data_IF_702630934510
#
_entry.id   IF_702630934510
#
_cell.length_a   1.000
_cell.length_b   1.000
_cell.length_c   1.000
_cell.angle_alpha   90.00
_cell.angle_beta   90.00
_cell.angle_gamma   90.00
#
_symmetry.space_group_name_H-M   'P 1'
#
loop_
_entity.id
_entity.type
_entity.pdbx_description
1 polymer ?
#
# COMPACT_ATOMS: atom_id res chain seq x y z
N UNK A 1 -48.25 -52.23 56.34
CA UNK A 1 -49.22 -50.60 55.62
C UNK A 1 -48.27 -49.98 55.34
N UNK A 2 -47.87 -49.80 54.29
CA UNK A 2 -47.46 -48.65 54.11
C UNK A 2 -47.97 -47.20 53.47
N UNK A 3 -47.79 -46.30 53.30
CA UNK A 3 -47.61 -44.82 52.88
C UNK A 3 -46.32 -44.29 53.19
N UNK A 4 -45.74 -44.24 52.30
CA UNK A 4 -44.36 -42.96 51.59
C UNK A 4 -45.46 -41.78 52.00
N UNK A 5 -44.31 -40.93 52.38
CA UNK A 5 -44.08 -39.44 51.68
C UNK A 5 -42.91 -39.58 51.38
N UNK A 6 -42.97 -38.70 49.89
CA UNK A 6 -41.94 -38.48 48.99
C UNK A 6 -41.68 -36.78 49.43
N UNK A 7 -40.37 -36.97 49.77
CA UNK A 7 -39.44 -35.98 49.66
C UNK A 7 -39.14 -35.45 48.11
N UNK A 8 -39.49 -34.55 48.03
CA UNK A 8 -39.07 -33.73 46.47
C UNK A 8 -38.03 -32.89 46.71
N UNK A 9 -36.77 -33.74 46.00
CA UNK A 9 -35.60 -33.38 46.47
C UNK A 9 -35.33 -31.76 45.16
N UNK A 10 -35.30 -30.64 45.14
CA UNK A 10 -35.24 -29.22 44.76
C UNK A 10 -33.87 -29.05 44.65
N UNK A 11 -33.27 -29.91 43.57
CA UNK A 11 -31.96 -29.84 42.92
C UNK A 11 -31.46 -28.24 42.42
N UNK A 12 -31.90 -27.10 42.83
CA UNK A 12 -31.53 -25.57 42.63
C UNK A 12 -30.31 -25.97 42.06
N UNK A 13 -29.69 -26.28 40.71
CA UNK A 13 -28.59 -26.30 39.74
C UNK A 13 -28.46 -24.56 39.57
N UNK A 14 -27.73 -23.95 40.18
CA UNK A 14 -27.13 -22.61 39.69
C UNK A 14 -26.09 -23.27 39.01
N UNK A 15 -26.70 -22.46 37.68
CA UNK A 15 -26.14 -22.32 36.47
C UNK A 15 -25.76 -20.79 36.45
N UNK A 16 -24.70 -20.56 37.05
CA UNK A 16 -23.61 -19.30 36.98
C UNK A 16 -23.44 -19.12 35.55
N UNK A 17 -24.47 -18.80 34.57
CA UNK A 17 -24.30 -18.39 33.23
C UNK A 17 -23.42 -17.31 33.65
N UNK A 18 -22.43 -16.50 33.73
CA UNK A 18 -21.62 -15.54 33.40
C UNK A 18 -21.97 -15.03 32.51
N UNK A 19 -22.90 -14.26 32.23
CA UNK A 19 -22.66 -13.82 30.83
C UNK A 19 -21.58 -12.76 30.48
N UNK A 20 -20.68 -13.01 29.88
CA UNK A 20 -19.21 -12.40 29.87
C UNK A 20 -20.02 -10.97 28.77
N UNK A 21 -20.39 -10.27 29.38
CA UNK A 21 -20.33 -8.97 28.61
C UNK A 21 -19.76 -8.79 27.12
N UNK A 22 -19.90 -9.14 26.24
CA UNK A 22 -19.07 -9.27 25.12
C UNK A 22 -18.30 -7.96 24.71
N UNK A 23 -17.36 -8.13 24.50
CA UNK A 23 -16.42 -6.60 24.38
C UNK A 23 -16.90 -6.22 23.08
N UNK A 24 -17.21 -4.95 22.92
CA UNK A 24 -17.38 -4.65 21.67
C UNK A 24 -15.93 -4.29 20.79
N UNK A 25 -15.27 -4.35 21.51
CA UNK A 25 -13.78 -4.09 21.21
C UNK A 25 -12.54 -4.61 22.06
N UNK A 26 -11.51 -5.17 21.41
CA UNK A 26 -10.75 -5.63 21.50
C UNK A 26 -9.20 -4.81 20.90
N UNK A 27 -8.22 -4.81 22.01
CA UNK A 27 -6.93 -4.20 21.87
C UNK A 27 -6.03 -5.00 22.08
N UNK A 28 -4.70 -5.40 21.14
CA UNK A 28 -3.49 -6.10 20.84
C UNK A 28 -2.44 -4.98 20.78
N UNK A 29 -1.57 -4.73 21.86
CA UNK A 29 -0.64 -4.12 21.59
C UNK A 29 0.72 -5.18 21.17
N UNK A 30 1.53 -4.31 20.02
CA UNK A 30 2.53 -5.38 19.50
C UNK A 30 3.79 -4.66 19.82
N UNK A 31 4.89 -5.09 20.42
CA UNK A 31 5.99 -5.05 20.65
C UNK A 31 7.06 -6.12 20.63
N UNK A 32 8.86 -5.63 20.17
CA UNK A 32 9.31 -7.14 20.27
C UNK A 32 9.74 -7.62 22.04
N UNK A 33 10.26 -8.95 21.83
CA UNK A 33 10.26 -9.12 23.11
C UNK A 33 11.28 -8.27 23.76
N UNK A 34 11.90 -8.33 25.03
CA UNK A 34 13.14 -7.51 25.90
C UNK A 34 13.49 -5.72 25.38
N UNK A 35 12.11 -5.55 24.51
CA UNK A 35 12.32 -3.88 24.59
C UNK A 35 11.62 -2.98 25.43
N UNK A 36 11.51 -1.85 25.79
CA UNK A 36 10.87 -1.59 26.76
C UNK A 36 8.97 -0.84 25.94
N UNK A 37 9.18 -1.46 24.90
CA UNK A 37 8.00 -0.95 24.63
C UNK A 37 6.73 -2.23 24.49
N UNK A 38 7.39 -3.52 24.80
CA UNK A 38 6.92 -4.80 25.20
C UNK A 38 6.88 -4.29 26.83
N UNK A 39 7.33 -4.07 27.54
CA UNK A 39 7.11 -4.00 28.65
C UNK A 39 5.77 -2.88 29.44
N UNK A 40 6.09 -2.03 28.08
CA UNK A 40 4.85 -0.88 28.13
C UNK A 40 3.66 -1.88 27.78
N UNK A 41 3.31 -2.00 26.86
CA UNK A 41 2.10 -3.31 26.13
C UNK A 41 1.56 -3.88 27.38
N UNK A 42 3.04 -4.89 28.17
CA UNK A 42 2.34 -5.76 29.29
C UNK A 42 1.75 -4.75 30.22
N UNK A 43 2.27 -3.74 30.74
CA UNK A 43 1.23 -2.91 31.95
C UNK A 43 0.14 -2.25 31.48
N UNK A 44 0.10 -2.60 30.35
CA UNK A 44 -1.61 -2.07 29.47
C UNK A 44 -2.75 -3.37 29.67
N UNK A 45 -1.67 -4.34 29.64
CA UNK A 45 -2.82 -5.71 29.48
C UNK A 45 -3.68 -5.98 30.38
N UNK A 46 -4.84 -6.60 30.18
CA UNK A 46 -5.96 -7.13 31.10
C UNK A 46 -6.22 -8.64 30.73
N UNK A 47 -5.81 -9.18 29.74
CA UNK A 47 -5.53 -10.75 29.42
C UNK A 47 -7.24 -10.79 28.71
N UNK A 48 -8.41 -9.65 28.86
CA UNK A 48 -9.80 -10.00 29.10
C UNK A 48 -10.15 -9.13 27.37
N UNK A 49 -10.16 -8.12 27.26
CA UNK A 49 -10.17 -7.28 26.34
C UNK A 49 -9.01 -6.74 25.51
N UNK A 50 -7.66 -6.44 26.42
CA UNK A 50 -6.40 -5.83 26.22
C UNK A 50 -5.05 -7.00 25.96
N UNK A 51 -4.71 -7.09 25.13
CA UNK A 51 -3.75 -8.11 24.90
C UNK A 51 -2.39 -7.59 24.37
N UNK A 52 -0.81 -8.21 25.23
CA UNK A 52 0.18 -7.36 24.78
C UNK A 52 0.98 -9.10 23.94
N UNK A 53 1.04 -9.00 22.80
CA UNK A 53 1.67 -9.64 21.94
C UNK A 53 3.32 -9.66 21.65
N UNK A 54 4.07 -10.39 21.70
CA UNK A 54 5.97 -10.37 21.62
C UNK A 54 5.87 -10.30 20.37
N UNK A 55 4.64 -10.51 19.23
CA UNK A 55 5.10 -10.85 18.00
C UNK A 55 3.82 -10.27 16.65
N UNK A 56 3.74 -9.61 15.44
CA UNK A 56 2.76 -9.48 15.27
C UNK A 56 1.77 -10.60 14.35
N UNK A 57 2.76 -11.76 14.13
CA UNK A 57 2.28 -12.60 13.70
C UNK A 57 1.17 -13.78 14.94
N UNK A 58 1.57 -13.37 15.97
CA UNK A 58 0.70 -14.01 16.63
C UNK A 58 -0.59 -13.16 17.29
N UNK A 59 -0.48 -11.40 17.18
CA UNK A 59 -1.15 -11.06 17.52
C UNK A 59 -2.35 -10.49 16.11
N UNK A 60 -1.97 -10.97 14.97
CA UNK A 60 -2.71 -11.59 14.04
C UNK A 60 -3.75 -13.15 13.85
N UNK A 61 -3.04 -13.73 14.69
CA UNK A 61 -3.85 -14.83 15.00
C UNK A 61 -5.00 -14.61 16.10
N UNK A 62 -4.48 -14.13 16.98
CA UNK A 62 -4.72 -13.82 18.28
C UNK A 62 -6.25 -12.73 17.56
N UNK A 63 -6.19 -12.07 16.84
CA UNK A 63 -7.10 -11.14 16.18
C UNK A 63 -8.25 -11.66 15.27
N UNK A 64 -7.92 -12.45 13.91
CA UNK A 64 -8.67 -13.07 13.75
C UNK A 64 -9.44 -14.66 14.73
N UNK A 65 -9.09 -14.77 15.78
CA UNK A 65 -9.92 -16.17 16.73
C UNK A 65 -11.01 -14.97 17.32
N UNK A 66 -10.51 -13.97 18.28
CA UNK A 66 -11.50 -12.87 18.33
C UNK A 66 -12.06 -12.43 17.39
N UNK A 67 -12.31 -12.11 16.23
CA UNK A 67 -13.05 -11.17 14.55
C UNK A 67 -14.12 -12.56 14.55
N UNK A 68 -13.65 -13.90 14.72
CA UNK A 68 -14.63 -14.94 14.82
C UNK A 68 -15.68 -15.13 15.62
N UNK A 69 -15.78 -14.68 16.89
CA UNK A 69 -16.84 -14.82 17.72
C UNK A 69 -17.78 -13.49 17.80
N UNK A 70 -18.08 -12.82 17.27
CA UNK A 70 -18.99 -11.43 16.88
C UNK A 70 -18.89 -10.45 16.22
N UNK A 71 -19.79 -9.64 16.05
CA UNK A 71 -19.44 -8.17 15.27
C UNK A 71 -18.18 -7.15 16.40
N UNK A 72 -17.27 -7.58 16.42
CA UNK A 72 -16.53 -6.83 17.66
C UNK A 72 -15.34 -5.86 16.03
N UNK A 73 -14.54 -5.16 16.92
CA UNK A 73 -13.56 -4.56 16.55
C UNK A 73 -12.27 -5.38 17.12
N UNK A 74 -11.35 -5.27 16.25
CA UNK A 74 -10.06 -5.69 17.10
C UNK A 74 -9.12 -4.50 16.24
N UNK A 75 -8.45 -3.70 17.38
CA UNK A 75 -7.25 -3.05 16.98
C UNK A 75 -6.36 -3.82 17.55
N UNK A 76 -4.84 -3.83 16.30
CA UNK A 76 -3.87 -4.31 16.99
C UNK A 76 -2.53 -2.80 16.56
N UNK A 77 -2.20 -2.62 17.48
CA UNK A 77 -1.63 -1.58 17.55
C UNK A 77 -0.02 -1.77 17.58
N UNK A 78 0.56 -1.45 17.02
CA UNK A 78 2.58 -2.03 16.42
C UNK A 78 3.39 -0.74 17.05
N UNK A 79 4.39 -0.76 17.51
CA UNK A 79 5.43 -0.46 18.40
C UNK A 79 6.61 -0.14 16.74
N UNK A 80 7.44 1.00 17.10
CA UNK A 80 7.98 1.08 16.25
C UNK A 80 8.94 0.06 16.38
N UNK A 81 9.99 -0.70 15.21
CA UNK A 81 10.50 -1.36 14.93
C UNK A 81 10.61 -2.26 14.01
N UNK A 82 11.79 -3.33 13.71
CA UNK A 82 11.57 -4.29 12.61
C UNK A 82 11.31 -5.50 12.86
N UNK A 83 9.93 -6.07 12.36
CA UNK A 83 9.48 -7.05 12.58
C UNK A 83 10.02 -7.99 11.75
N UNK A 84 10.20 -9.77 12.03
CA UNK A 84 10.69 -10.69 10.58
C UNK A 84 9.92 -12.05 10.19
N UNK A 85 8.56 -11.37 10.35
CA UNK A 85 7.61 -12.90 10.05
C UNK A 85 8.03 -13.75 11.20
N UNK A 86 7.04 -14.70 10.91
CA UNK A 86 6.97 -16.19 11.49
C UNK A 86 8.46 -16.72 10.97
N UNK A 87 9.12 -17.36 11.99
CA UNK A 87 10.48 -18.13 11.43
C UNK A 87 11.38 -17.37 10.52
N UNK A 88 11.41 -16.07 10.90
CA UNK A 88 12.35 -15.19 10.09
C UNK A 88 11.92 -15.02 8.75
N UNK A 89 10.73 -15.41 8.11
CA UNK A 89 10.57 -15.52 7.06
C UNK A 89 10.01 -14.20 6.03
N UNK A 90 10.08 -13.20 6.36
CA UNK A 90 9.75 -12.01 5.86
C UNK A 90 8.15 -11.69 5.29
N UNK A 91 7.44 -12.58 6.11
CA UNK A 91 6.20 -12.34 5.76
C UNK A 91 4.95 -12.79 7.10
N UNK A 92 3.89 -12.04 6.11
CA UNK A 92 2.69 -12.16 7.58
C UNK A 92 1.37 -12.28 6.99
N UNK A 93 0.58 -13.34 7.56
CA UNK A 93 -0.52 -13.67 6.88
C UNK A 93 -1.74 -13.38 7.88
N UNK A 94 -2.51 -12.48 7.60
CA UNK A 94 -3.62 -12.23 8.53
C UNK A 94 -4.72 -13.87 7.65
N UNK A 95 -4.86 -14.61 8.78
CA UNK A 95 -5.78 -15.80 8.77
C UNK A 95 -6.82 -15.16 8.18
N UNK A 96 -7.57 -16.36 7.84
CA UNK A 96 -9.05 -16.38 7.39
C UNK A 96 -10.09 -15.98 8.22
N UNK A 97 -10.77 -15.00 8.12
CA UNK A 97 -11.80 -14.04 8.70
C UNK A 97 -12.92 -14.27 8.24
N UNK A 98 -14.13 -14.81 8.75
CA UNK A 98 -15.21 -14.92 7.55
C UNK A 98 -16.52 -14.59 8.30
N UNK A 99 -16.15 -13.10 8.72
CA UNK A 99 -17.09 -12.11 9.64
C UNK A 99 -17.49 -11.28 8.88
N UNK A 100 -18.65 -10.54 8.38
CA UNK A 100 -18.84 -10.23 7.34
C UNK A 100 -18.87 -8.44 8.20
N UNK A 101 -19.50 -8.91 9.73
CA UNK A 101 -19.74 -7.72 10.39
C UNK A 101 -18.82 -7.43 11.39
N UNK A 102 -17.62 -7.40 11.30
CA UNK A 102 -16.36 -7.59 12.27
C UNK A 102 -15.32 -6.77 11.47
N UNK A 103 -14.48 -5.69 12.13
CA UNK A 103 -13.86 -4.80 11.86
C UNK A 103 -12.18 -5.14 12.34
N UNK A 104 -11.43 -5.27 11.63
CA UNK A 104 -9.85 -5.52 11.73
C UNK A 104 -9.03 -4.04 11.45
N UNK A 105 -8.30 -3.99 12.55
CA UNK A 105 -7.43 -2.56 12.64
C UNK A 105 -5.85 -2.71 12.91
N UNK A 106 -4.94 -2.97 11.47
CA UNK A 106 -3.63 -2.62 11.83
C UNK A 106 -2.63 -1.78 11.80
N UNK A 107 -2.58 -1.02 12.81
CA UNK A 107 -2.12 0.00 13.13
C UNK A 107 -0.25 0.31 13.85
N UNK A 108 0.06 0.71 12.71
CA UNK A 108 2.04 0.58 13.21
C UNK A 108 2.34 2.44 13.31
N UNK A 109 3.12 2.72 13.93
CA UNK A 109 3.96 4.09 14.12
C UNK A 109 3.64 4.15 15.51
N UNK A 110 3.46 3.60 16.27
CA UNK A 110 3.45 3.66 17.72
C UNK A 110 4.73 3.61 18.68
N UNK A 111 5.00 5.25 19.16
CA UNK A 111 6.04 4.98 19.92
C UNK A 111 5.84 4.50 21.33
N UNK A 112 7.68 4.02 21.91
CA UNK A 112 8.04 2.80 22.70
C UNK A 112 6.69 2.83 23.74
N UNK A 113 6.02 3.76 24.30
CA UNK A 113 5.07 3.54 25.55
C UNK A 113 3.19 3.80 24.84
N UNK A 114 3.31 3.65 23.76
CA UNK A 114 1.90 3.22 22.63
C UNK A 114 1.09 4.90 23.85
N UNK A 115 1.42 6.04 24.11
CA UNK A 115 1.09 7.25 23.99
C UNK A 115 0.63 7.98 22.55
N UNK A 116 1.85 7.92 21.54
CA UNK A 116 1.23 8.78 20.43
C UNK A 116 1.91 8.14 19.36
N UNK A 117 1.24 8.01 18.25
CA UNK A 117 1.89 8.03 16.71
C UNK A 117 1.94 8.78 15.53
N UNK A 118 3.28 8.28 15.25
CA UNK A 118 4.05 9.14 13.86
C UNK A 118 4.97 7.62 13.09
N UNK A 119 3.79 8.00 12.24
CA UNK A 119 4.25 6.43 11.19
C UNK A 119 4.99 6.78 10.03
N UNK A 120 5.58 7.87 9.65
CA UNK A 120 6.81 8.14 8.98
C UNK A 120 7.97 8.87 9.82
N UNK A 121 7.96 8.42 10.98
CA UNK A 121 9.09 8.95 12.20
C UNK A 121 9.54 7.71 12.99
N UNK A 122 8.15 6.77 13.43
CA UNK A 122 8.34 6.29 14.49
C UNK A 122 8.38 4.60 13.35
N UNK A 123 9.08 4.33 12.91
CA UNK A 123 8.86 3.14 11.32
C UNK A 123 8.46 2.01 12.29
N UNK A 124 7.43 0.87 12.15
CA UNK A 124 7.01 0.16 12.30
C UNK A 124 7.50 -0.65 10.55
N UNK A 125 8.89 -1.49 10.60
CA UNK A 125 9.09 -2.00 9.32
C UNK A 125 8.92 -3.50 9.41
N UNK A 126 8.41 -4.24 7.94
CA UNK A 126 8.12 -5.10 7.80
C UNK A 126 9.98 -5.87 7.10
N UNK A 127 10.36 -6.71 7.67
CA UNK A 127 11.87 -6.23 7.55
C UNK A 127 11.55 -8.47 6.69
N UNK A 128 11.54 -8.36 5.11
CA UNK A 128 11.81 -9.28 4.18
C UNK A 128 13.37 -9.96 4.19
N UNK A 129 13.24 -10.71 3.71
CA UNK A 129 14.47 -11.70 3.14
C UNK A 129 14.72 -12.13 1.65
N UNK A 130 15.87 -11.79 1.41
CA UNK A 130 16.43 -13.35 0.26
C UNK A 130 15.66 -14.43 0.19
N UNK A 131 15.24 -13.75 -1.45
CA UNK A 131 14.18 -15.55 -1.46
C UNK A 131 12.69 -15.27 -1.03
N UNK A 132 12.01 -14.43 -0.55
CA UNK A 132 10.58 -14.18 -0.13
C UNK A 132 9.60 -15.37 -1.11
N UNK A 133 8.82 -15.85 -0.62
CA UNK A 133 7.44 -16.74 -1.46
C UNK A 133 6.38 -16.58 -1.26
N UNK A 134 6.28 -15.11 -1.14
CA UNK A 134 4.89 -14.77 -1.16
C UNK A 134 4.94 -13.05 -0.83
N UNK A 135 3.93 -12.04 -1.00
CA UNK A 135 3.37 -10.73 -0.05
C UNK A 135 4.40 -10.76 1.20
N UNK A 136 4.92 -9.25 1.25
CA UNK A 136 4.97 -9.03 2.45
C UNK A 136 3.94 -9.01 3.80
N UNK A 137 2.98 -8.71 3.56
CA UNK A 137 1.39 -8.87 4.24
C UNK A 137 0.35 -9.16 3.23
N UNK A 138 0.10 -10.09 3.51
CA UNK A 138 -0.87 -10.87 2.63
C UNK A 138 -2.67 -11.17 3.53
N UNK A 139 -3.33 -11.58 2.73
CA UNK A 139 -4.46 -11.81 3.72
C UNK A 139 -5.43 -12.93 2.55
N UNK A 140 -5.13 -13.92 3.28
CA UNK A 140 -5.66 -15.02 2.48
C UNK A 140 -7.53 -14.97 2.00
N UNK A 141 -7.39 -16.27 1.33
CA UNK A 141 -8.29 -15.87 0.49
C UNK A 141 -10.04 -15.83 1.07
N UNK A 142 -10.82 -15.35 0.71
CA UNK A 142 -12.55 -15.69 1.28
C UNK A 142 -12.68 -14.98 2.88
N UNK A 143 -11.23 -14.32 3.01
CA UNK A 143 -12.00 -13.20 3.76
C UNK A 143 -12.90 -12.46 3.93
N UNK A 144 -13.94 -12.35 4.95
CA UNK A 144 -15.14 -11.47 4.91
C UNK A 144 -15.17 -10.48 6.01
N UNK A 145 -15.36 -8.83 6.02
CA UNK A 145 -15.44 -8.20 7.22
C UNK A 145 -16.07 -6.83 6.58
N UNK A 146 -16.53 -6.39 7.94
CA UNK A 146 -17.08 -5.10 7.76
C UNK A 146 -15.93 -4.03 7.13
N UNK A 147 -14.98 -3.89 7.96
CA UNK A 147 -14.11 -3.15 7.80
C UNK A 147 -12.53 -3.38 7.59
N UNK A 148 -11.56 -2.86 7.17
CA UNK A 148 -10.34 -3.46 7.29
C UNK A 148 -9.25 -2.62 7.33
N UNK A 149 -8.52 -1.96 8.53
CA UNK A 149 -7.19 -0.61 8.38
C UNK A 149 -6.44 -1.56 8.04
N UNK A 150 -5.56 -1.26 7.25
CA UNK A 150 -4.21 -1.19 7.74
C UNK A 150 -3.01 -0.02 7.02
N UNK A 151 -2.32 0.78 8.29
CA UNK A 151 -1.91 2.17 8.27
C UNK A 151 -0.54 2.01 9.54
N UNK A 152 0.02 2.53 8.85
CA UNK A 152 1.54 3.12 9.33
C UNK A 152 2.49 2.57 9.38
N UNK A 153 2.63 1.16 8.45
CA UNK A 153 4.04 0.50 8.03
C UNK A 153 4.53 0.67 6.95
N UNK A 154 5.68 0.63 7.29
CA UNK A 154 6.97 0.22 6.28
C UNK A 154 7.21 -1.05 5.62
N UNK A 155 6.85 -1.33 4.45
CA UNK A 155 6.87 -2.42 3.48
C UNK A 155 7.87 -1.78 2.32
N UNK A 156 9.60 -2.99 3.16
CA UNK A 156 10.72 -2.43 2.11
C UNK A 156 10.86 -3.48 1.30
N UNK A 157 11.11 -3.79 -0.05
CA UNK A 157 11.35 -5.27 -0.28
C UNK A 157 12.95 -5.37 -1.05
N UNK A 158 13.69 -4.46 -0.90
CA UNK A 158 15.27 -4.26 -1.48
C UNK A 158 15.84 -5.34 -0.75
N UNK A 159 15.96 -5.66 0.51
CA UNK A 159 16.64 -7.19 1.43
C UNK A 159 16.07 -8.20 0.43
N UNK A 160 15.01 -8.29 0.11
CA UNK A 160 14.71 -9.36 -1.04
C UNK A 160 14.68 -9.96 -2.59
N UNK A 161 15.33 -8.25 -3.61
CA UNK A 161 15.95 -8.09 -4.10
C UNK A 161 17.41 -8.44 -4.49
N UNK A 162 17.45 -8.33 -6.18
CA UNK A 162 18.40 -8.70 -6.65
C UNK A 162 19.21 -7.59 -7.34
N UNK A 163 20.11 -6.68 -7.35
CA UNK A 163 20.76 -5.47 -7.78
C UNK A 163 22.05 -5.85 -8.39
N UNK A 164 22.53 -5.06 -9.49
CA UNK A 164 23.67 -5.44 -10.02
C UNK A 164 24.60 -4.16 -9.39
N UNK A 165 25.55 -5.42 -9.38
CA UNK A 165 26.42 -4.93 -8.09
C UNK A 165 27.54 -3.66 -8.88
N UNK A 166 27.27 -3.17 -9.94
CA UNK A 166 28.11 -2.05 -11.00
C UNK A 166 27.18 -0.71 -10.68
N UNK A 167 25.52 -1.01 -11.29
CA UNK A 167 24.77 0.19 -11.46
C UNK A 167 23.82 0.18 -10.49
N UNK A 168 23.73 -0.58 -9.33
CA UNK A 168 23.17 -0.36 -8.31
C UNK A 168 21.68 -0.51 -8.92
N UNK A 169 20.93 -1.10 -10.15
CA UNK A 169 19.90 -1.41 -10.96
C UNK A 169 19.07 -2.50 -10.34
N UNK A 170 18.30 -2.71 -10.41
CA UNK A 170 17.43 -3.16 -9.78
C UNK A 170 17.26 -4.79 -10.97
N UNK A 171 17.78 -6.01 -10.59
CA UNK A 171 17.54 -7.01 -11.77
C UNK A 171 16.21 -7.81 -11.43
N UNK A 172 15.31 -7.12 -12.14
CA UNK A 172 13.92 -7.38 -12.10
C UNK A 172 13.57 -9.11 -12.45
N UNK A 173 14.24 -9.65 -13.37
CA UNK A 173 14.49 -11.59 -13.63
C UNK A 173 15.10 -12.20 -12.47
N UNK A 174 15.92 -11.89 -11.77
CA UNK A 174 16.20 -12.28 -10.58
C UNK A 174 15.43 -11.64 -8.94
N UNK A 175 15.26 -10.81 -9.40
CA UNK A 175 13.87 -10.88 -8.16
C UNK A 175 12.83 -11.05 -7.77
N UNK A 176 11.98 -11.13 -7.12
CA UNK A 176 10.60 -11.64 -6.44
C UNK A 176 9.48 -10.80 -7.10
N UNK A 177 8.56 -11.50 -8.11
CA UNK A 177 7.39 -11.09 -8.33
C UNK A 177 6.19 -11.46 -7.63
N UNK A 178 6.05 -10.92 -6.37
CA UNK A 178 5.50 -10.63 -5.57
C UNK A 178 4.97 -9.51 -5.13
N UNK A 179 3.91 -8.65 -4.99
CA UNK A 179 3.37 -7.54 -4.42
C UNK A 179 4.13 -7.29 -3.03
N UNK A 180 3.96 -5.86 -2.63
CA UNK A 180 4.28 -5.83 -0.85
C UNK A 180 3.09 -5.97 -0.07
N UNK A 181 2.24 -5.74 -0.64
CA UNK A 181 0.75 -5.73 0.37
C UNK A 181 0.07 -6.49 -1.15
N UNK A 182 -0.78 -7.94 -0.55
CA UNK A 182 -1.65 -8.93 -1.65
C UNK A 182 -3.07 -8.96 -0.49
N UNK A 183 -4.06 -8.28 -1.62
CA UNK A 183 -5.50 -9.01 -0.99
C UNK A 183 -6.06 -9.84 -1.74
N UNK A 184 -6.06 -11.27 -1.08
CA UNK A 184 -6.82 -12.72 -1.85
C UNK A 184 -8.30 -12.62 -2.16
N UNK A 185 -8.57 -11.53 -2.84
CA UNK A 185 -10.07 -11.71 -3.56
C UNK A 185 -10.61 -11.68 -1.95
N UNK A 186 -10.78 -10.53 -0.97
CA UNK A 186 -10.86 -10.23 0.23
C UNK A 186 -12.99 -9.23 -0.09
N UNK A 187 -14.12 -10.05 0.88
CA UNK A 187 -15.07 -9.36 0.63
C UNK A 187 -15.32 -8.75 1.77
N UNK A 188 -15.67 -6.98 1.43
CA UNK A 188 -15.50 -5.98 2.40
C UNK A 188 -16.67 -5.08 2.20
N UNK A 189 -16.69 -4.20 3.36
CA UNK A 189 -17.49 -2.79 3.12
C UNK A 189 -16.91 -1.53 3.15
N UNK A 190 -15.67 -1.65 3.83
CA UNK A 190 -14.94 -0.37 3.85
C UNK A 190 -13.46 -0.88 3.57
N UNK A 191 -12.66 -0.99 2.84
CA UNK A 191 -11.27 -0.71 3.00
C UNK A 191 -10.23 0.22 3.25
N UNK A 192 -9.80 0.47 3.94
CA UNK A 192 -8.13 1.84 4.32
C UNK A 192 -7.21 1.10 4.19
N UNK A 193 -6.09 1.61 3.32
CA UNK A 193 -5.09 1.70 3.06
C UNK A 193 -4.33 3.13 3.70
N UNK A 194 -3.72 3.47 4.63
CA UNK A 194 -3.01 4.73 5.27
C UNK A 194 -2.10 5.09 5.62
N UNK A 195 -1.46 6.06 5.46
CA UNK A 195 -0.16 5.88 6.26
C UNK A 195 1.13 5.05 5.86
N UNK A 196 0.97 3.97 4.84
CA UNK A 196 1.57 3.63 4.61
C UNK A 196 2.86 3.94 3.76
N UNK A 197 4.46 3.57 4.01
CA UNK A 197 5.26 3.54 3.08
C UNK A 197 5.72 2.57 2.38
N UNK A 198 5.20 2.16 0.93
CA UNK A 198 6.12 0.76 -0.10
C UNK A 198 7.01 1.12 -0.43
N UNK A 199 8.40 0.73 -0.24
CA UNK A 199 9.68 0.99 -1.29
C UNK A 199 10.04 -0.24 -1.88
N UNK A 200 10.68 0.23 -3.06
CA UNK A 200 11.49 -1.01 -3.44
C UNK A 200 11.02 -2.08 -4.05
N UNK A 201 9.48 -2.38 -4.15
CA UNK A 201 8.96 -3.01 -5.13
C UNK A 201 9.38 -3.76 -5.90
N UNK A 202 10.02 -4.60 -6.49
CA UNK A 202 10.39 -5.20 -7.56
C UNK A 202 9.42 -6.31 -8.50
N UNK A 203 7.88 -5.67 -7.92
CA UNK A 203 6.76 -6.06 -8.51
C UNK A 203 5.40 -4.91 -7.92
N UNK A 204 4.18 -5.06 -8.53
CA UNK A 204 3.35 -4.25 -7.41
C UNK A 204 3.44 -3.79 -6.09
N UNK A 205 3.03 -2.79 -5.63
CA UNK A 205 3.18 -2.62 -4.28
C UNK A 205 2.30 -2.79 -3.23
N UNK A 206 0.63 -2.21 -3.89
CA UNK A 206 -0.60 -2.74 -3.24
C UNK A 206 -1.07 -3.85 -4.25
N UNK A 207 -1.64 -4.77 -4.07
CA UNK A 207 -2.66 -5.33 -5.20
C UNK A 207 -4.04 -5.34 -4.43
N UNK A 208 -5.01 -4.82 -4.63
CA UNK A 208 -6.30 -4.96 -4.40
C UNK A 208 -6.83 -5.73 -5.20
N UNK A 209 -7.82 -6.73 -4.55
CA UNK A 209 -8.87 -7.55 -5.33
C UNK A 209 -9.61 -7.43 -4.05
N UNK A 210 -10.65 -6.84 -4.17
CA UNK A 210 -11.77 -6.16 -3.75
C UNK A 210 -12.69 -6.79 -4.25
N UNK A 211 -14.00 -7.24 -3.43
CA UNK A 211 -15.33 -7.94 -4.04
C UNK A 211 -15.92 -7.02 -2.85
N UNK A 212 -17.47 -6.27 -3.48
CA UNK A 212 -17.77 -5.71 -2.60
C UNK A 212 -19.13 -6.28 -1.76
N UNK A 213 -19.20 -6.29 -0.26
CA UNK A 213 -19.96 -6.90 0.54
C UNK A 213 -21.85 -6.35 0.13
N UNK A 214 -21.54 -4.45 -0.39
CA UNK A 214 -22.83 -4.00 0.15
C UNK A 214 -22.75 -3.28 -1.53
N UNK A 215 -24.00 -2.49 -1.96
CA UNK A 215 -23.28 -1.45 -2.80
C UNK A 215 -23.45 -0.28 -1.94
N UNK A 216 -22.62 -0.10 -0.85
CA UNK A 216 -22.18 0.88 -0.27
C UNK A 216 -20.59 0.68 -0.29
N UNK A 217 -20.17 -0.09 -0.76
CA UNK A 217 -18.88 -0.53 -0.37
C UNK A 217 -17.73 0.98 -0.99
N UNK A 218 -16.66 1.09 0.31
CA UNK A 218 -15.73 2.10 -0.46
C UNK A 218 -14.33 1.28 -0.21
N UNK A 219 -13.66 2.19 -0.71
CA UNK A 219 -12.48 1.89 -0.86
C UNK A 219 -11.02 3.15 -0.90
N UNK A 220 -10.71 3.44 0.25
CA UNK A 220 -9.67 4.18 0.42
C UNK A 220 -8.56 4.34 0.70
N UNK A 221 -7.82 4.89 0.25
CA UNK A 221 -5.84 4.30 -0.14
C UNK A 221 -5.68 6.28 -0.22
N UNK A 222 -5.37 6.21 1.35
CA UNK A 222 -4.89 7.70 1.62
C UNK A 222 -3.40 7.91 2.22
N UNK A 223 -2.92 9.40 2.14
CA UNK A 223 -1.66 8.78 3.10
C UNK A 223 -0.90 8.47 2.56
N UNK A 224 -0.71 7.62 1.54
CA UNK A 224 0.70 6.79 1.68
C UNK A 224 1.79 7.44 0.32
N UNK A 225 2.95 6.57 0.77
CA UNK A 225 4.39 7.02 0.16
C UNK A 225 4.17 5.63 -0.77
N UNK A 226 4.43 5.94 -1.85
CA UNK A 226 4.99 4.45 -3.12
C UNK A 226 6.01 5.42 -3.67
N UNK A 227 7.33 4.30 -3.50
CA UNK A 227 8.47 5.35 -3.90
C UNK A 227 9.11 3.95 -4.00
N UNK A 228 9.61 4.56 -5.57
CA UNK A 228 10.86 3.12 -6.16
C UNK A 228 10.34 1.72 -6.50
N UNK A 229 8.92 1.85 -7.24
CA UNK A 229 8.11 0.53 -6.70
C UNK A 229 7.67 0.24 -8.50
N UNK A 230 7.75 -1.00 -8.97
CA UNK A 230 7.41 -1.56 -10.42
C UNK A 230 6.36 -1.82 -10.36
N UNK A 231 5.01 -0.99 -10.63
CA UNK A 231 3.69 -0.64 -10.62
C UNK A 231 3.44 0.19 -8.74
N UNK A 232 2.76 0.68 -8.38
CA UNK A 232 2.46 1.26 -7.28
C UNK A 232 1.36 0.22 -6.94
N UNK A 233 0.04 0.92 -7.74
CA UNK A 233 -1.21 0.14 -7.39
C UNK A 233 -2.45 -0.11 -8.64
N UNK A 234 -3.42 -0.51 -8.75
CA UNK A 234 -4.14 -0.48 -9.53
C UNK A 234 -5.76 -0.49 -9.08
N UNK A 235 -6.71 0.02 -9.50
CA UNK A 235 -8.34 -0.12 -9.31
C UNK A 235 -8.83 -1.29 -9.48
N UNK A 236 -8.40 -2.20 -9.02
CA UNK A 236 -8.93 -3.71 -9.69
C UNK A 236 -10.11 -3.85 -8.49
N UNK A 237 -11.05 -3.82 -9.00
CA UNK A 237 -12.50 -4.63 -8.02
C UNK A 237 -13.28 -5.60 -9.22
N UNK A 238 -13.87 -6.41 -8.38
CA UNK A 238 -14.74 -7.28 -8.91
C UNK A 238 -16.30 -7.10 -8.44
N UNK A 239 -17.37 -7.04 -9.45
CA UNK A 239 -18.67 -6.95 -9.27
C UNK A 239 -19.08 -8.35 -8.62
N UNK A 240 -19.75 -7.96 -7.69
CA UNK A 240 -20.45 -9.21 -7.15
C UNK A 240 -21.90 -9.58 -6.13
N UNK A 241 -22.59 -10.17 -6.70
CA UNK A 241 -24.42 -10.32 -6.69
C UNK A 241 -24.83 -8.90 -6.85
N UNK A 242 -24.25 -8.33 -8.20
CA UNK A 242 -25.18 -7.30 -8.64
C UNK A 242 -24.73 -5.88 -7.51
N UNK A 243 -23.56 -5.85 -6.96
CA UNK A 243 -23.16 -4.55 -5.85
C UNK A 243 -21.40 -4.42 -7.03
N UNK A 244 -21.67 -3.51 -7.41
CA UNK A 244 -20.03 -2.96 -7.59
C UNK A 244 -19.42 -2.05 -6.36
N UNK A 245 -17.88 -2.28 -6.21
CA UNK A 245 -17.58 -0.88 -5.58
C UNK A 245 -18.23 0.96 -5.30
N UNK A 246 -18.95 1.46 -4.28
CA UNK A 246 -19.39 2.87 -4.43
C UNK A 246 -18.13 3.41 -5.14
N UNK A 247 -17.26 3.94 -4.48
CA UNK A 247 -16.17 4.67 -4.86
C UNK A 247 -14.42 4.25 -4.55
N UNK A 248 -13.98 4.28 -5.24
CA UNK A 248 -12.20 4.62 -4.72
C UNK A 248 -11.98 5.33 -4.65
N UNK A 249 -11.37 5.92 -3.34
CA UNK A 249 -10.50 7.09 -3.36
C UNK A 249 -8.81 6.80 -3.56
N UNK A 250 -8.21 7.75 -3.86
CA UNK A 250 -6.95 8.24 -3.61
C UNK A 250 -6.38 9.00 -3.16
N UNK A 251 -6.20 9.98 -2.07
CA UNK A 251 -6.42 10.90 -1.53
C UNK A 251 -4.97 11.41 -0.98
N UNK A 252 -4.00 12.49 -1.33
CA UNK A 252 -3.21 12.82 -0.79
C UNK A 252 -1.89 11.38 -0.25
N UNK A 253 -2.12 10.57 -1.61
CA UNK A 253 -0.96 9.44 -1.62
C UNK A 253 0.39 10.66 -2.81
N UNK A 254 1.66 10.38 -2.08
CA UNK A 254 2.83 10.45 -3.30
C UNK A 254 3.06 9.26 -4.27
N UNK A 255 3.05 8.90 -5.00
CA UNK A 255 3.71 8.28 -6.50
C UNK A 255 4.89 8.80 -7.15
N UNK A 256 5.85 8.01 -6.42
CA UNK A 256 7.42 9.00 -6.68
C UNK A 256 7.97 8.12 -7.40
N UNK A 257 8.89 7.87 -8.31
CA UNK A 257 9.52 7.14 -9.00
C UNK A 257 9.42 5.68 -9.25
N UNK A 258 7.74 5.18 -9.50
CA UNK A 258 7.60 4.37 -9.97
C UNK A 258 8.03 3.86 -11.25
N UNK A 259 8.29 2.59 -11.54
CA UNK A 259 8.45 2.19 -12.71
C UNK A 259 7.53 1.63 -13.51
N UNK A 260 7.40 1.29 -15.01
CA UNK A 260 6.78 0.99 -15.54
C UNK A 260 7.19 -0.81 -15.67
N UNK A 261 6.33 -2.07 -15.33
CA UNK A 261 6.48 -2.92 -15.43
C UNK A 261 7.44 -3.67 -16.80
N UNK A 262 6.05 -2.95 -17.99
CA UNK A 262 7.15 -3.34 -19.08
C UNK A 262 7.22 -1.93 -19.97
N UNK A 263 8.62 -2.05 -20.17
CA UNK A 263 9.19 -0.55 -20.73
C UNK A 263 8.88 -0.12 -22.23
N UNK A 264 8.46 -1.00 -22.65
CA UNK A 264 7.75 -0.79 -23.95
C UNK A 264 6.23 -0.20 -23.83
N UNK A 265 6.25 1.23 -24.46
CA UNK A 265 4.85 2.05 -24.28
C UNK A 265 3.70 0.98 -24.99
N UNK A 266 4.08 0.48 -26.11
CA UNK A 266 3.19 -0.41 -26.79
C UNK A 266 2.81 -1.92 -25.95
N UNK A 267 3.36 -1.82 -24.77
CA UNK A 267 2.75 -3.01 -23.98
C UNK A 267 1.33 -2.25 -22.50
N UNK A 268 1.17 -3.16 -21.93
CA UNK A 268 0.48 -3.17 -20.45
C UNK A 268 1.90 -2.66 -19.19
N UNK A 269 0.76 -2.49 -18.45
CA UNK A 269 1.96 -1.59 -16.81
C UNK A 269 2.27 -0.89 -16.81
N UNK A 270 1.94 0.39 -17.62
CA UNK A 270 3.30 1.10 -18.36
C UNK A 270 3.25 2.83 -17.31
N UNK A 271 2.09 3.13 -16.51
CA UNK A 271 2.44 3.87 -15.38
C UNK A 271 2.14 3.25 -13.67
N UNK A 272 2.41 4.51 -12.95
CA UNK A 272 2.28 4.15 -11.78
C UNK A 272 1.03 3.39 -11.01
N UNK A 273 -0.08 4.27 -11.28
CA UNK A 273 -0.82 3.35 -11.04
C UNK A 273 -2.12 3.25 -11.99
N UNK A 274 -2.67 1.73 -12.34
CA UNK A 274 -3.47 1.27 -13.58
C UNK A 274 -4.74 1.16 -13.43
N UNK A 275 -5.09 1.80 -13.77
CA UNK A 275 -6.88 2.56 -13.73
C UNK A 275 -7.77 0.92 -14.79
N UNK A 276 -8.51 0.34 -13.62
CA UNK A 276 -9.36 -0.60 -14.23
C UNK A 276 -10.95 0.26 -14.31
N UNK A 277 -11.90 -0.36 -15.64
CA UNK A 277 -13.15 -0.33 -15.66
C UNK A 277 -14.56 0.15 -14.93
N UNK A 278 -15.51 0.30 -15.19
CA UNK A 278 -16.76 0.81 -14.69
C UNK A 278 -17.23 -1.01 -13.90
N UNK A 279 -16.56 -2.21 -13.87
CA UNK A 279 -17.15 -3.16 -13.02
C UNK A 279 -16.12 -3.08 -11.87
N UNK A 280 -15.51 -2.52 -11.87
CA UNK A 280 -14.28 -2.68 -10.51
C UNK A 280 -15.30 -1.07 -9.63
N UNK A 281 -15.66 -0.35 -9.79
CA UNK A 281 -16.11 0.94 -9.11
C UNK A 281 -17.04 1.70 -9.92
N UNK A 282 -17.90 2.31 -9.47
CA UNK A 282 -19.07 3.35 -10.14
C UNK A 282 -17.78 4.50 -10.18
N UNK A 283 -17.07 5.07 -8.71
CA UNK A 283 -16.48 6.71 -8.96
C UNK A 283 -15.00 6.32 -8.63
N UNK A 284 -14.16 7.02 -9.43
CA UNK A 284 -12.70 6.73 -8.68
C UNK A 284 -12.50 8.53 -8.73
N UNK A 285 -11.87 8.64 -7.32
CA UNK A 285 -11.77 9.99 -7.03
C UNK A 285 -10.35 10.11 -6.95
N UNK A 286 -9.32 10.89 -7.52
CA UNK A 286 -7.96 11.23 -7.12
C UNK A 286 -7.65 12.69 -6.92
N UNK A 287 -7.51 12.51 -5.83
CA UNK A 287 -7.70 14.07 -5.32
C UNK A 287 -5.80 14.44 -4.17
N UNK A 288 -5.56 15.69 -4.60
CA UNK A 288 -4.49 15.89 -3.23
C UNK A 288 -3.10 15.12 -3.70
N UNK A 289 -2.87 14.15 -4.73
CA UNK A 289 -2.02 13.32 -4.79
C UNK A 289 -0.68 13.81 -5.24
N UNK A 290 0.50 13.53 -4.97
CA UNK A 290 1.60 13.73 -5.77
C UNK A 290 2.44 12.71 -6.87
N UNK A 291 2.33 13.41 -7.98
CA UNK A 291 2.55 12.37 -8.73
C UNK A 291 3.98 12.99 -9.71
N UNK A 292 5.26 12.50 -9.16
CA UNK A 292 6.53 13.09 -9.53
C UNK A 292 7.88 11.99 -10.17
N UNK A 293 8.53 11.90 -11.28
CA UNK A 293 9.39 11.46 -11.79
C UNK A 293 9.16 9.80 -12.18
N UNK A 294 7.56 9.65 -12.36
CA UNK A 294 7.38 7.87 -12.92
C UNK A 294 7.71 7.78 -14.38
N UNK A 295 8.65 7.30 -14.82
CA UNK A 295 8.98 7.07 -15.87
C UNK A 295 8.18 6.91 -17.30
N UNK A 296 7.34 6.29 -16.88
CA UNK A 296 5.99 5.54 -17.07
C UNK A 296 4.72 6.06 -17.68
N UNK A 297 4.58 7.19 -16.68
CA UNK A 297 3.38 7.66 -16.38
C UNK A 297 2.99 7.58 -15.22
N UNK A 298 2.00 8.55 -14.44
CA UNK A 298 1.24 8.49 -13.23
C UNK A 298 0.21 7.93 -13.27
N UNK A 299 -0.89 7.58 -14.57
CA UNK A 299 -1.76 6.98 -14.34
C UNK A 299 -1.91 6.20 -16.21
N UNK A 300 -2.34 4.95 -15.97
CA UNK A 300 -2.65 4.31 -17.05
C UNK A 300 -4.16 3.58 -17.29
N UNK A 301 -4.51 4.01 -18.79
CA UNK A 301 -5.50 4.00 -19.58
C UNK A 301 -5.47 3.50 -19.87
N UNK A 302 -6.43 1.88 -20.59
CA UNK A 302 -5.99 1.13 -21.40
C UNK A 302 -7.42 0.51 -22.12
N UNK A 303 -8.57 1.58 -21.39
CA UNK A 303 -9.94 1.02 -21.73
C UNK A 303 -10.74 2.18 -22.74
N UNK A 304 -11.86 2.02 -23.61
CA UNK A 304 -12.68 3.12 -23.85
C UNK A 304 -13.31 3.52 -22.46
N UNK A 305 -13.29 4.89 -22.84
CA UNK A 305 -13.87 5.54 -22.02
C UNK A 305 -15.25 5.79 -21.71
N UNK A 306 -16.07 5.18 -22.13
CA UNK A 306 -17.70 4.45 -22.15
C UNK A 306 -18.07 3.46 -21.10
N UNK A 307 -16.69 2.61 -21.15
CA UNK A 307 -16.07 1.66 -20.18
C UNK A 307 -15.23 1.93 -18.76
N UNK A 308 -15.02 3.33 -18.79
CA UNK A 308 -14.71 3.69 -16.97
C UNK A 308 -15.45 3.79 -16.12
N UNK A 309 -15.34 4.17 -14.77
CA UNK A 309 -16.02 4.44 -13.79
C UNK A 309 -16.20 6.36 -13.95
N UNK A 310 -16.40 6.60 -13.31
CA UNK A 310 -17.12 8.08 -13.29
C UNK A 310 -15.58 8.78 -12.66
N UNK A 311 -14.93 9.52 -13.45
CA UNK A 311 -13.16 9.41 -12.88
C UNK A 311 -13.03 11.09 -12.56
N UNK A 312 -12.75 11.48 -11.27
CA UNK A 312 -12.52 12.66 -10.96
C UNK A 312 -10.66 12.60 -10.56
N UNK A 313 -9.90 14.24 -11.43
CA UNK A 313 -8.81 14.35 -11.09
C UNK A 313 -8.88 15.92 -10.36
N UNK A 314 -8.38 16.36 -8.57
CA UNK A 314 -9.31 17.01 -8.16
C UNK A 314 -7.76 17.14 -7.59
N UNK A 315 -7.02 18.56 -7.96
CA UNK A 315 -6.12 19.33 -7.26
C UNK A 315 -4.92 18.16 -6.56
N UNK A 316 -4.57 17.83 -7.81
CA UNK A 316 -3.43 16.79 -7.66
C UNK A 316 -1.82 17.73 -8.82
N UNK A 317 -0.69 16.67 -7.99
CA UNK A 317 0.20 17.52 -8.36
C UNK A 317 1.28 16.92 -9.47
N UNK A 318 1.48 17.42 -11.00
CA UNK A 318 1.91 16.41 -11.70
C UNK A 318 3.61 17.13 -12.17
N UNK A 319 4.31 15.92 -12.21
CA UNK A 319 6.21 16.53 -12.58
C UNK A 319 6.52 15.72 -13.24
N UNK A 320 7.16 15.85 -14.08
CA UNK A 320 8.02 14.98 -14.94
C UNK A 320 7.70 13.80 -14.97
N UNK A 321 6.44 13.33 -15.90
CA UNK A 321 6.21 11.70 -15.62
C UNK A 321 6.42 11.50 -16.95
N UNK A 322 6.05 10.20 -17.40
CA UNK A 322 6.29 9.54 -18.86
C UNK A 322 8.00 10.09 -19.53
N UNK A 323 8.91 10.43 -18.68
CA UNK A 323 9.75 10.55 -19.56
C UNK A 323 10.69 9.39 -20.07
N UNK A 324 10.34 8.20 -20.00
CA UNK A 324 11.10 7.34 -20.87
C UNK A 324 10.25 6.97 -22.00
N UNK A 325 9.28 7.46 -22.23
CA UNK A 325 8.64 7.44 -23.15
C UNK A 325 8.22 9.03 -24.40
N UNK A 326 9.66 9.60 -24.49
CA UNK A 326 9.98 11.10 -25.23
C UNK A 326 9.13 12.11 -24.81
N UNK A 327 7.89 12.01 -23.95
CA UNK A 327 7.24 12.66 -23.41
C UNK A 327 7.84 13.35 -21.62
N UNK A 328 9.04 14.19 -21.75
CA UNK A 328 9.43 14.90 -20.87
C UNK A 328 9.17 15.53 -20.28
N UNK A 329 8.32 16.84 -20.87
CA UNK A 329 7.98 17.98 -20.39
C UNK A 329 7.61 17.31 -18.65
N UNK A 330 7.52 19.02 -18.35
CA UNK A 330 7.05 19.12 -16.87
C UNK A 330 5.55 18.48 -16.54
N UNK A 331 4.93 18.55 -17.11
CA UNK A 331 3.57 18.30 -17.52
C UNK A 331 2.83 16.87 -18.16
N UNK A 332 3.62 16.01 -18.89
CA UNK A 332 3.96 15.44 -19.36
C UNK A 332 3.53 14.22 -18.78
N UNK A 333 2.73 12.82 -19.34
CA UNK A 333 2.08 11.78 -18.92
C UNK A 333 1.41 11.49 -17.12
N UNK A 334 0.51 12.73 -17.12
CA UNK A 334 -0.53 12.63 -16.73
C UNK A 334 -1.57 11.16 -16.86
N UNK A 335 -1.40 10.94 -18.07
CA UNK A 335 -2.06 9.47 -18.44
C UNK A 335 -1.32 9.17 -19.76
N UNK A 336 -1.28 7.85 -19.34
CA UNK A 336 -0.28 6.91 -20.44
C UNK A 336 -0.54 5.78 -20.72
N UNK A 337 -1.33 5.35 -22.17
CA UNK A 337 -2.00 3.80 -22.06
C UNK A 337 -2.24 3.87 -23.42
N UNK A 338 -3.15 3.09 -23.79
CA UNK A 338 -3.71 2.22 -25.10
C UNK A 338 -5.11 2.70 -25.22
N UNK A 339 -5.42 3.36 -25.56
CA UNK A 339 -7.12 4.08 -25.59
C UNK A 339 -7.57 3.99 -26.90
N UNK A 340 -8.83 3.33 -26.43
CA UNK A 340 -9.80 3.48 -27.50
C UNK A 340 -9.67 2.09 -28.06
N UNK A 341 -10.96 1.68 -29.03
CA UNK A 341 -11.01 0.58 -29.71
C UNK A 341 -10.08 0.10 -30.44
N UNK A 342 -9.34 0.92 -31.09
CA UNK A 342 -8.31 0.81 -31.77
C UNK A 342 -6.94 1.54 -31.68
N UNK A 343 -6.36 0.64 -30.09
CA UNK A 343 -5.17 0.83 -29.10
C UNK A 343 -3.99 1.35 -30.09
N UNK A 344 -4.64 3.35 -29.88
CA UNK A 344 -2.76 3.64 -30.57
C UNK A 344 -2.45 3.79 -28.60
N UNK A 345 -1.10 3.85 -29.03
CA UNK A 345 -0.39 4.47 -27.27
C UNK A 345 -0.46 5.63 -27.49
N UNK A 346 -0.68 6.77 -26.27
CA UNK A 346 -0.70 8.11 -26.12
C UNK A 346 -0.35 8.33 -24.41
N UNK A 347 0.42 9.62 -24.52
CA UNK A 347 0.58 9.81 -23.44
C UNK A 347 0.00 11.33 -23.90
N UNK A 348 -0.64 12.20 -22.58
CA UNK A 348 -2.14 12.76 -22.09
C UNK A 348 -1.21 13.53 -21.09
N UNK A 349 -1.19 14.94 -21.57
CA UNK A 349 -1.11 16.42 -20.82
C UNK A 349 -2.32 16.59 -20.26
N UNK A 350 -2.11 17.66 -18.92
CA UNK A 350 -3.64 18.00 -18.07
C UNK A 350 -4.25 18.96 -19.20
N UNK A 351 -3.75 19.68 -20.41
CA UNK A 351 -4.69 20.45 -21.11
C UNK A 351 -5.57 19.51 -22.32
N UNK A 352 -4.61 18.27 -22.86
CA UNK A 352 -5.82 17.77 -23.46
C UNK A 352 -6.16 16.76 -22.44
N UNK A 353 -6.58 16.10 -21.71
CA UNK A 353 -7.19 15.65 -20.72
C UNK A 353 -8.36 16.44 -20.51
N UNK A 354 -8.41 17.84 -19.93
CA UNK A 354 -9.26 18.67 -20.05
C UNK A 354 -10.64 18.93 -21.02
N UNK A 355 -9.84 19.37 -22.32
CA UNK A 355 -10.39 19.61 -23.55
C UNK A 355 -11.10 18.37 -23.85
N UNK A 356 -10.22 16.90 -24.18
CA UNK A 356 -10.58 15.61 -24.95
C UNK A 356 -11.58 14.86 -24.28
N UNK A 357 -11.68 14.51 -22.97
CA UNK A 357 -12.37 13.83 -21.95
C UNK A 357 -13.37 14.22 -21.10
N UNK A 358 -14.31 13.73 -20.84
CA UNK A 358 -15.64 13.80 -19.92
C UNK A 358 -14.97 13.59 -18.58
N UNK A 359 -14.21 14.04 -18.35
CA UNK A 359 -13.50 13.84 -16.97
C UNK A 359 -13.66 14.81 -16.48
N UNK A 360 -13.95 15.06 -14.57
CA UNK A 360 -13.55 16.19 -13.73
C UNK A 360 -12.82 16.57 -13.30
N UNK A 361 -11.93 17.16 -14.27
CA UNK A 361 -10.34 17.42 -13.47
C UNK A 361 -10.64 18.81 -13.82
N UNK A 362 -10.49 19.67 -11.80
CA UNK A 362 -10.17 20.66 -11.62
C UNK A 362 -8.59 20.84 -10.91
N UNK A 363 -8.18 21.59 -10.57
CA UNK A 363 -7.21 22.77 -10.08
C UNK A 363 -6.16 21.97 -9.93
N UNK A 364 -5.36 20.55 -10.81
CA UNK A 364 -4.64 20.23 -10.93
C UNK A 364 -3.11 21.17 -11.14
N UNK A 365 -2.01 20.93 -10.96
CA UNK A 365 -0.93 21.77 -11.26
C UNK A 365 0.27 21.02 -11.62
N UNK A 366 0.94 21.79 -12.36
CA UNK A 366 2.03 21.55 -12.93
C UNK A 366 3.78 22.51 -12.16
N UNK A 367 4.33 21.59 -11.63
CA UNK A 367 5.73 22.45 -10.62
C UNK A 367 6.59 21.31 -10.23
N UNK A 368 7.79 22.18 -10.04
CA UNK A 368 8.62 20.91 -9.59
C UNK A 368 8.50 20.79 -7.77
N UNK A 369 8.11 20.07 -7.19
CA UNK A 369 7.95 19.88 -5.94
C UNK A 369 9.43 20.49 -5.17
N UNK A 370 10.66 19.92 -5.29
CA UNK A 370 12.08 20.03 -5.35
C UNK A 370 11.84 18.86 -4.04
N UNK A 371 11.38 17.76 -4.26
CA UNK A 371 11.72 16.32 -3.18
C UNK A 371 12.84 15.73 -2.94
N UNK A 372 13.05 15.85 -1.59
CA UNK A 372 14.75 15.30 -1.72
C UNK A 372 14.53 13.45 -1.88
N UNK A 373 15.66 12.84 -2.53
CA UNK A 373 15.63 11.75 -2.76
C UNK A 373 16.47 10.71 -2.36
N UNK A 374 16.48 10.06 -0.69
CA UNK A 374 18.01 9.65 -0.58
C UNK A 374 17.91 7.89 -0.93
N UNK A 375 19.31 7.77 -1.98
CA UNK A 375 19.38 7.03 -2.50
C UNK A 375 20.54 5.83 -1.31
N UNK A 376 20.40 4.96 -1.43
CA UNK A 376 21.31 3.58 -1.14
C UNK A 376 22.93 3.89 -1.19
N UNK A 377 23.88 3.47 -0.67
CA UNK A 377 25.49 3.60 -1.30
C UNK A 377 25.46 2.55 -2.50
N UNK A 378 25.74 3.21 -3.31
CA UNK A 378 26.73 2.24 -4.48
C UNK A 378 27.66 1.60 -3.89
N UNK A 379 27.47 0.40 -4.08
CA UNK A 379 28.83 -0.95 -3.99
C UNK A 379 29.11 -0.64 -5.90
N UNK A 380 30.35 -0.24 -5.26
CA UNK A 380 31.45 0.28 -6.61
C UNK A 380 31.74 -0.82 -7.39
N UNK A 381 31.45 -0.60 -8.40
CA UNK A 381 32.20 -1.53 -9.77
C UNK A 381 33.07 -0.71 -10.26
N UNK A 382 34.18 -1.21 -11.12
CA UNK A 382 35.23 -0.89 -11.94
C UNK A 382 34.84 -0.54 -13.85
N UNK A 383 35.02 0.39 -13.51
CA UNK A 383 34.04 1.25 -14.64
C UNK A 383 35.15 1.41 -16.45
N UNK A 384 36.39 0.93 -16.58
CA UNK A 384 36.67 1.46 -17.61
C UNK A 384 37.03 0.72 -18.74
N UNK A 385 35.23 -0.20 -19.22
CA UNK A 385 35.33 -1.04 -20.36
C UNK A 385 33.80 -0.23 -21.09
N UNK A 386 33.36 0.88 -20.89
CA UNK A 386 31.91 0.75 -21.90
C UNK A 386 32.16 2.45 -22.59
N UNK A 387 31.56 1.98 -23.59
CA UNK A 387 31.36 3.36 -24.46
C UNK A 387 29.96 3.84 -24.24
N UNK A 388 29.94 5.31 -23.94
CA UNK A 388 28.96 6.42 -24.08
C UNK A 388 27.65 6.75 -25.38
N UNK A 389 26.55 6.86 -24.87
CA UNK A 389 25.74 7.21 -25.85
C UNK A 389 24.69 7.96 -25.08
N UNK A 390 24.47 9.44 -25.52
CA UNK A 390 23.59 10.27 -25.32
C UNK A 390 22.24 10.04 -24.98
N UNK A 391 21.22 9.60 -24.42
CA UNK A 391 19.92 9.41 -24.27
C UNK A 391 18.90 10.10 -23.26
N UNK A 392 17.86 10.68 -23.34
CA UNK A 392 17.02 11.37 -21.97
C UNK A 392 16.87 10.41 -20.86
N UNK A 393 17.25 8.89 -21.66
CA UNK A 393 17.39 8.08 -19.47
C UNK A 393 18.66 8.30 -19.16
N UNK A 394 19.62 8.92 -19.86
CA UNK A 394 20.77 8.94 -19.31
C UNK A 394 20.98 10.69 -18.41
N UNK A 395 20.21 11.58 -19.19
CA UNK A 395 19.46 13.11 -18.16
C UNK A 395 18.55 12.74 -16.80
N UNK A 396 17.64 11.19 -17.17
CA UNK A 396 16.73 10.40 -15.90
C UNK A 396 17.78 10.36 -14.72
N UNK A 397 18.86 9.51 -15.44
CA UNK A 397 19.99 8.70 -14.73
C UNK A 397 21.09 10.21 -13.67
N UNK A 398 20.96 11.18 -14.78
CA UNK A 398 21.95 12.13 -14.42
C UNK A 398 21.24 13.09 -13.14
N UNK A 399 19.79 13.12 -12.91
CA UNK A 399 18.87 13.24 -12.02
C UNK A 399 19.25 12.88 -10.69
N UNK A 400 19.45 11.16 -10.98
CA UNK A 400 19.35 10.71 -9.64
C UNK A 400 20.96 9.82 -9.26
N UNK A 401 22.14 10.98 -10.10
CA UNK A 401 23.45 10.85 -9.97
C UNK A 401 24.14 9.10 -9.59
N UNK A 402 23.24 8.02 -10.89
CA UNK A 402 23.25 7.05 -11.77
C UNK A 402 24.31 7.02 -12.49
N UNK A 403 24.95 5.84 -12.67
CA UNK A 403 26.14 5.69 -13.55
C UNK A 403 25.23 5.74 -15.25
N UNK A 404 26.45 6.58 -15.74
CA UNK A 404 25.61 6.58 -17.27
C UNK A 404 26.32 5.95 -18.05
N UNK A 405 26.80 4.94 -17.66
CA UNK A 405 27.88 3.56 -18.69
C UNK A 405 26.63 2.32 -18.88
N UNK A 406 26.01 2.66 -20.00
CA UNK A 406 25.26 1.90 -20.90
C UNK A 406 24.61 2.03 -21.85
N UNK A 407 25.45 1.28 -22.71
CA UNK A 407 24.89 1.47 -24.34
C UNK A 407 23.46 0.99 -24.25
N UNK A 408 22.01 1.17 -25.41
CA UNK A 408 21.28 0.56 -25.20
C UNK A 408 20.91 -0.42 -24.21
N UNK A 409 20.33 0.08 -23.06
CA UNK A 409 19.93 -1.10 -22.21
C UNK A 409 18.99 -2.00 -22.33
N UNK A 410 18.42 -3.18 -22.82
CA UNK A 410 17.46 -3.09 -22.78
C UNK A 410 16.50 -3.25 -21.41
N UNK A 411 15.60 -2.46 -21.56
CA UNK A 411 15.20 -1.52 -20.24
C UNK A 411 14.82 -3.00 -19.29
N UNK A 412 15.51 -3.67 -18.85
CA UNK A 412 15.50 -4.51 -17.99
C UNK A 412 15.35 -4.60 -16.83
N UNK A 413 16.73 -3.50 -16.73
CA UNK A 413 17.29 -3.32 -15.62
C UNK A 413 17.44 -1.90 -15.06
N UNK A 414 16.22 -1.49 -14.43
CA UNK A 414 16.47 -0.13 -13.93
C UNK A 414 15.62 0.26 -12.26
N UNK A 415 15.60 1.50 -12.26
CA UNK A 415 15.14 1.49 -10.15
C UNK A 415 16.36 0.90 -9.34
N UNK A 416 17.66 1.79 -9.16
CA UNK A 416 18.38 1.84 -7.65
C UNK A 416 17.57 1.80 -6.47
N UNK A 417 18.17 0.59 -5.38
CA UNK A 417 18.01 0.62 -4.36
C UNK A 417 18.11 2.06 -3.13
N UNK A 418 16.93 2.17 -2.84
CA UNK A 418 16.56 3.48 -2.11
C UNK A 418 16.44 3.36 -0.77
N UNK A 419 16.34 4.71 -0.04
CA UNK A 419 15.97 4.25 1.53
C UNK A 419 14.94 5.21 1.86
N UNK A 420 13.94 5.02 3.12
CA UNK A 420 13.62 5.96 3.27
C UNK A 420 14.01 6.34 5.37
N UNK A 421 14.50 7.50 4.64
CA UNK A 421 14.97 8.56 6.06
C UNK A 421 14.30 8.81 6.60
N UNK A 422 13.53 8.93 7.73
CA UNK A 422 12.71 9.51 8.44
C UNK A 422 13.32 11.33 8.78
N UNK A 423 14.49 11.20 8.78
CA UNK A 423 14.97 12.83 8.85
C UNK A 423 14.95 13.46 7.76
N UNK A 424 15.00 12.83 6.52
CA UNK A 424 14.29 13.56 5.52
C UNK A 424 13.59 12.87 4.43
N UNK A 425 12.21 13.13 5.27
CA UNK A 425 11.35 12.11 4.45
C UNK A 425 10.91 12.86 2.85
N UNK A 426 10.78 11.94 1.56
CA UNK A 426 10.64 12.91 0.57
C UNK A 426 9.19 13.35 0.10
N UNK A 427 8.91 14.56 0.84
CA UNK A 427 8.08 15.35 1.18
C UNK A 427 8.38 16.90 -0.30
N UNK A 428 7.58 17.57 -0.70
CA UNK A 428 7.90 18.56 -1.41
C UNK A 428 8.79 19.81 -0.18
N UNK A 429 9.67 20.15 -0.81
CA UNK A 429 10.16 21.70 -0.47
C UNK A 429 9.77 22.88 -0.65
N UNK A 430 9.38 22.31 -1.82
CA UNK A 430 8.74 23.76 -2.82
C UNK A 430 7.33 24.31 -1.84
N UNK A 431 7.33 25.59 -1.34
CA UNK A 431 5.80 25.88 -0.55
C UNK A 431 4.85 25.71 -1.07
N UNK A 432 4.91 26.20 -2.23
CA UNK A 432 3.34 25.76 -3.27
C UNK A 432 2.87 24.20 -3.42
N UNK A 433 3.77 23.56 -3.28
CA UNK A 433 4.24 22.23 -3.13
C UNK A 433 3.17 21.59 -1.89
N UNK A 434 3.61 21.77 -0.93
CA UNK A 434 3.69 21.17 0.82
C UNK A 434 1.84 20.70 0.52
N UNK A 435 0.97 21.24 -0.05
CA UNK A 435 -0.31 20.63 0.09
C UNK A 435 -0.55 19.52 -0.55
N UNK A 436 -0.22 18.65 -1.87
CA UNK A 436 0.35 17.76 -2.07
C UNK A 436 1.12 16.79 -1.61
N UNK A 437 0.76 15.54 -1.49
CA UNK A 437 1.26 14.40 -1.10
C UNK A 437 1.22 13.84 -0.08
N UNK A 438 1.72 12.47 0.54
CA UNK A 438 1.37 12.42 1.92
C UNK A 438 1.98 13.13 3.34
N UNK A 439 0.87 13.42 4.16
CA UNK A 439 1.40 14.53 5.06
C UNK A 439 1.39 13.95 6.26
N UNK A 440 2.36 13.72 7.24
CA UNK A 440 2.97 13.45 8.06
C UNK A 440 1.95 13.71 9.49
N UNK A 441 1.35 14.71 8.99
CA UNK A 441 0.01 15.69 10.22
C UNK A 441 -1.12 15.03 9.86
N UNK A 442 -1.68 14.42 9.63
CA UNK A 442 -2.93 13.90 8.98
C UNK A 442 -2.74 12.50 8.78
N UNK A 443 -2.82 11.95 9.97
CA UNK A 443 -2.81 10.59 10.40
C UNK A 443 -4.52 9.96 10.14
N UNK A 444 -4.31 8.56 10.27
CA UNK A 444 -5.94 8.06 10.54
C UNK A 444 -5.82 7.73 11.80
N UNK A 445 -7.14 7.72 12.43
CA UNK A 445 -7.16 7.79 13.86
C UNK A 445 -8.57 6.59 13.48
N UNK A 446 -8.14 6.04 14.67
CA UNK A 446 -9.45 4.76 15.23
C UNK A 446 -10.67 5.33 15.32
#
# INVERSE_FOLDING_TARGET
MQTKLSLAAVLLAMIFTTSMASADEYLIYVARKDTPAYTAAQGKANETTVFAQRTLHKALRQAAELLQTGPHTVTVLVAEGAYVGKAKQGVWVIPVIDNPEATLRLVGGMNEDFSARQPFAWLTRLVTREGRDGALLQITKKSKLKELVVSGFLFDAAPSNAYDSKTNSLLKGQSRTYPLMSLSLIHIDHLVIDSNIFINGAHGAFEPYIVPLSANTVVDITNNCFLNTIIATSTKATSFRGNVVKEINFVRNSFLLNWPYNPDPTSALVSAINLYHKDGCVSLNIEQNLFAFNPGGALQHDWPEDRMPEITLNKNLFFMNAGLFEDGADDGGVIAGKLGLNPKYLIIDLETLEDDFDYTVNGNVVMDPKIPIAMADLQAADSYSVERKNTVLNDVRRLFGLNQDGGTVAIANFAPALVYDPSTPPLPTEEAAKGYGFQPSQLWSP
#
